data_IF_590047475424
#
_entry.id   IF_590047475424
#
_cell.length_a   1.000
_cell.length_b   1.000
_cell.length_c   1.000
_cell.angle_alpha   90.00
_cell.angle_beta   90.00
_cell.angle_gamma   90.00
#
_symmetry.space_group_name_H-M   'P 1'
#
loop_
_entity.id
_entity.type
_entity.pdbx_description
1 polymer ?
#
# COMPACT_ATOMS: atom_id res chain seq x y z
N UNK A 1 -20.27 -1.91 9.18
CA UNK A 1 -20.81 -1.71 10.85
C UNK A 1 -19.45 -1.42 11.03
N UNK A 2 -19.27 -0.32 11.77
CA UNK A 2 -18.12 0.25 12.79
C UNK A 2 -18.39 0.17 13.50
N UNK A 3 -16.81 -0.55 14.52
CA UNK A 3 -17.10 -1.26 16.23
C UNK A 3 -16.44 -0.70 17.09
N UNK A 4 -16.63 0.44 17.50
CA UNK A 4 -16.11 1.21 18.53
C UNK A 4 -14.94 0.21 19.62
N UNK A 5 -15.00 -0.54 19.54
CA UNK A 5 -14.19 -1.63 20.54
C UNK A 5 -13.23 -2.33 19.87
N UNK A 6 -13.50 -2.23 18.47
CA UNK A 6 -12.47 -2.44 17.42
C UNK A 6 -11.80 -1.59 17.10
N UNK A 7 -12.24 -0.23 16.93
CA UNK A 7 -11.21 1.38 16.57
C UNK A 7 -10.94 1.59 17.45
N UNK A 8 -10.91 1.95 18.85
CA UNK A 8 -10.22 2.55 19.50
C UNK A 8 -8.97 1.83 19.77
N UNK A 9 -8.97 0.68 20.16
CA UNK A 9 -7.45 -0.25 20.43
C UNK A 9 -6.63 -0.06 19.36
N UNK A 10 -7.45 -0.26 17.30
CA UNK A 10 -6.47 -0.25 16.75
C UNK A 10 -5.85 1.24 16.55
N UNK A 11 -6.89 2.56 16.88
CA UNK A 11 -6.23 3.72 16.65
C UNK A 11 -5.32 4.09 17.83
N UNK A 12 -5.29 3.22 18.74
CA UNK A 12 -4.28 3.16 20.29
C UNK A 12 -3.11 2.55 19.43
N UNK A 13 -3.31 1.42 19.04
CA UNK A 13 -2.19 0.58 18.29
C UNK A 13 -1.22 1.16 17.21
N UNK A 14 -1.91 1.76 16.53
CA UNK A 14 -1.66 3.04 15.33
C UNK A 14 -0.59 4.17 15.54
N UNK A 15 -1.34 4.47 16.77
CA UNK A 15 -0.40 5.67 17.54
C UNK A 15 0.89 5.34 18.63
N UNK A 16 1.10 4.07 18.99
CA UNK A 16 2.56 3.83 19.38
C UNK A 16 2.99 3.62 18.37
N UNK A 17 2.63 2.56 17.34
CA UNK A 17 3.37 2.67 15.74
C UNK A 17 4.02 4.01 15.29
N UNK A 18 3.58 4.43 15.32
CA UNK A 18 3.78 6.01 14.77
C UNK A 18 4.38 7.04 15.92
N UNK A 19 4.59 6.41 17.04
CA UNK A 19 5.45 7.40 17.75
C UNK A 19 7.12 6.42 18.00
N UNK A 20 6.39 5.80 17.52
CA UNK A 20 8.11 4.53 17.09
C UNK A 20 8.25 4.17 15.52
N UNK A 21 9.23 5.40 14.97
CA UNK A 21 9.33 5.40 14.04
C UNK A 21 10.20 4.46 13.51
N UNK A 22 9.76 3.58 12.42
CA UNK A 22 10.78 2.79 12.39
C UNK A 22 11.76 3.22 10.97
N UNK A 23 12.36 2.29 9.95
CA UNK A 23 13.64 3.43 9.67
C UNK A 23 13.51 4.05 7.81
N UNK A 24 12.44 3.61 8.03
CA UNK A 24 11.67 4.17 6.55
C UNK A 24 11.07 5.46 6.87
N UNK A 25 10.50 5.35 7.98
CA UNK A 25 9.53 6.74 8.52
C UNK A 25 10.37 7.85 9.04
N UNK A 26 11.72 7.19 9.66
CA UNK A 26 12.53 8.05 10.22
C UNK A 26 13.06 8.92 8.70
N UNK A 27 13.64 8.41 7.81
CA UNK A 27 14.21 9.08 6.87
C UNK A 27 12.59 10.47 6.15
N UNK A 28 11.44 9.71 6.40
CA UNK A 28 10.63 10.68 5.43
C UNK A 28 10.62 11.70 6.41
N UNK A 29 10.62 11.64 7.39
CA UNK A 29 10.49 12.62 8.81
C UNK A 29 11.98 13.61 8.56
N UNK A 30 12.98 13.07 8.32
CA UNK A 30 13.91 13.52 8.23
C UNK A 30 14.06 14.92 7.18
N UNK A 31 13.69 13.98 6.07
CA UNK A 31 13.28 14.67 4.86
C UNK A 31 12.72 16.29 4.79
N UNK A 32 11.36 15.50 5.70
CA UNK A 32 10.27 16.93 5.91
C UNK A 32 10.80 17.86 6.87
N UNK A 33 11.93 17.39 8.04
CA UNK A 33 12.26 18.71 8.62
C UNK A 33 13.63 19.57 7.92
N UNK A 34 14.34 18.73 7.04
CA UNK A 34 15.56 19.03 6.56
C UNK A 34 14.81 20.44 5.16
N UNK A 35 13.76 19.98 4.66
CA UNK A 35 12.89 20.86 3.38
C UNK A 35 11.69 21.22 3.37
N UNK A 36 10.76 21.02 4.28
CA UNK A 36 9.77 21.28 5.19
C UNK A 36 8.81 20.25 4.40
N UNK A 37 7.52 19.95 5.43
CA UNK A 37 6.25 19.18 4.93
C UNK A 37 5.82 18.84 3.84
N UNK A 38 6.04 19.80 2.52
CA UNK A 38 5.70 19.43 1.50
C UNK A 38 6.58 18.11 0.75
N UNK A 39 7.67 18.43 1.36
CA UNK A 39 8.49 16.95 0.64
C UNK A 39 8.19 15.58 1.56
N UNK A 40 7.95 15.73 3.00
CA UNK A 40 7.72 14.45 3.48
C UNK A 40 6.04 14.27 2.89
N UNK A 41 5.14 15.13 2.80
CA UNK A 41 4.01 14.78 2.39
C UNK A 41 4.18 13.70 1.01
N UNK A 42 4.70 14.61 -0.24
CA UNK A 42 5.15 14.04 -1.13
C UNK A 42 5.26 12.58 -1.47
N UNK A 43 6.41 12.29 -0.47
CA UNK A 43 7.19 10.50 -0.28
C UNK A 43 6.16 9.90 0.08
N UNK A 44 4.88 10.40 1.28
CA UNK A 44 4.07 9.63 1.98
C UNK A 44 2.83 9.46 0.52
N UNK A 45 2.54 10.19 -0.07
CA UNK A 45 1.76 10.04 -1.36
C UNK A 45 1.90 9.25 -2.30
N UNK A 46 3.59 9.00 -2.61
CA UNK A 46 3.88 7.89 -3.62
C UNK A 46 3.51 6.44 -3.22
N UNK A 47 3.31 6.07 -1.83
CA UNK A 47 3.31 4.82 -1.33
C UNK A 47 2.00 4.32 -1.66
N UNK A 48 0.67 5.12 -1.83
CA UNK A 48 -0.80 4.91 -2.34
C UNK A 48 -1.16 5.03 -3.45
N UNK A 49 -0.59 6.09 -4.28
CA UNK A 49 -0.15 6.19 -5.58
C UNK A 49 0.81 4.89 -6.40
N UNK A 50 1.94 4.21 -5.55
CA UNK A 50 2.76 3.26 -6.31
C UNK A 50 1.57 1.95 -6.16
N UNK A 51 0.99 1.57 -4.72
CA UNK A 51 -0.34 0.60 -4.70
C UNK A 51 -1.25 0.86 -6.01
N UNK A 52 -1.58 2.07 -6.19
CA UNK A 52 -2.62 2.29 -7.25
C UNK A 52 -2.33 1.86 -8.87
N UNK A 53 -0.99 2.03 -9.06
CA UNK A 53 -0.21 1.92 -10.37
C UNK A 53 -0.08 0.16 -10.53
N UNK A 54 0.38 -0.65 -9.22
CA UNK A 54 0.38 -1.58 -9.13
C UNK A 54 -0.74 -2.30 -9.28
N UNK A 55 -1.64 -2.21 -8.90
CA UNK A 55 -3.10 -2.72 -9.02
C UNK A 55 -3.82 -2.23 -10.34
N UNK A 56 -3.84 -1.49 -10.68
CA UNK A 56 -4.02 -1.00 -12.45
C UNK A 56 -3.35 -1.98 -12.93
N UNK A 57 -1.89 -2.65 -12.85
CA UNK A 57 -1.30 -3.17 -13.81
C UNK A 57 -1.65 -4.92 -13.61
N UNK A 58 -1.55 -5.23 -12.29
CA UNK A 58 -1.68 -6.53 -11.58
C UNK A 58 -3.44 -7.00 -11.82
N UNK A 59 -3.93 -6.40 -11.81
CA UNK A 59 -5.48 -6.34 -12.22
C UNK A 59 -6.04 -7.08 -13.07
N UNK A 60 -5.67 -6.50 -14.30
CA UNK A 60 -6.09 -7.02 -15.53
C UNK A 60 -5.11 -8.49 -16.00
N UNK A 61 -3.64 -8.21 -15.39
CA UNK A 61 -3.08 -8.78 -15.68
C UNK A 61 -3.46 -10.74 -15.36
N UNK A 62 -4.02 -10.52 -13.66
CA UNK A 62 -4.44 -11.82 -13.52
C UNK A 62 -5.06 -12.14 -13.68
N UNK A 63 -6.40 -11.46 -14.58
CA UNK A 63 -7.66 -12.20 -15.61
C UNK A 63 -6.95 -12.68 -16.34
N UNK A 64 -5.97 -11.92 -17.46
CA UNK A 64 -5.54 -12.79 -18.69
C UNK A 64 -4.85 -14.33 -18.24
N UNK A 65 -4.16 -13.99 -17.17
CA UNK A 65 -3.30 -15.07 -16.50
C UNK A 65 -4.26 -16.38 -16.34
N UNK A 66 -5.09 -16.43 -15.32
CA UNK A 66 -6.40 -16.81 -15.02
C UNK A 66 -6.91 -17.48 -16.06
N UNK A 67 -7.25 -16.92 -16.82
CA UNK A 67 -8.43 -17.26 -18.67
C UNK A 67 -7.14 -18.05 -19.28
N UNK A 68 -5.68 -17.91 -19.15
CA UNK A 68 -4.86 -18.37 -20.37
C UNK A 68 -4.82 -20.05 -19.45
N UNK A 69 -4.06 -20.11 -17.91
CA UNK A 69 -4.02 -21.59 -17.24
C UNK A 69 -5.20 -22.00 -17.42
N UNK A 70 -6.75 -21.62 -17.36
CA UNK A 70 -8.20 -22.30 -17.57
C UNK A 70 -8.58 -22.95 -18.48
N UNK A 71 -7.21 -22.35 -19.83
CA UNK A 71 -7.97 -22.93 -20.96
C UNK A 71 -7.72 -24.49 -21.35
N UNK A 72 -8.98 -25.29 -21.56
CA UNK A 72 -8.42 -26.83 -22.07
C UNK A 72 -7.98 -27.15 -22.90
N UNK A 73 -6.85 -27.80 -23.02
CA UNK A 73 -5.44 -28.35 -24.02
C UNK A 73 -6.20 -29.37 -25.21
N UNK A 74 -7.89 -28.42 -25.22
CA UNK A 74 -8.01 -28.55 -26.65
C UNK A 74 -7.29 -28.17 -28.11
N UNK A 75 -6.30 -28.22 -28.18
CA UNK A 75 -5.26 -28.32 -29.38
C UNK A 75 -4.29 -29.22 -30.47
N UNK A 76 -4.61 -30.38 -29.21
CA UNK A 76 -3.71 -31.65 -29.36
C UNK A 76 -4.57 -32.18 -30.45
N UNK A 77 -4.36 -32.17 -31.41
CA UNK A 77 -5.26 -32.88 -32.60
C UNK A 77 -5.57 -32.00 -33.96
#
# INVERSE_FOLDING_TARGET
MVDLSLLIPYVGACFVLAAVPGPTVTVIVADALLRGTGAGLTIVAGTPAGVLVMTLIVAPGMQALVGFMGRPLTGSN
#
